data_IF_742763381997
#
_entry.id   IF_742763381997
#
_cell.length_a   1.000
_cell.length_b   1.000
_cell.length_c   1.000
_cell.angle_alpha   90.00
_cell.angle_beta   90.00
_cell.angle_gamma   90.00
#
_symmetry.space_group_name_H-M   'P 1'
#
loop_
_entity.id
_entity.type
_entity.pdbx_description
1 polymer ?
#
# COMPACT_ATOMS: atom_id res chain seq x y z
N UNK A 1 -85.31 -15.14 -38.83
CA UNK A 1 -85.22 -15.83 -37.28
C UNK A 1 -84.04 -16.62 -37.91
N UNK A 2 -82.67 -16.63 -37.81
CA UNK A 2 -82.29 -16.48 -36.58
C UNK A 2 -80.76 -16.14 -37.35
N UNK A 3 -79.79 -14.99 -36.88
CA UNK A 3 -78.68 -14.37 -36.93
C UNK A 3 -77.46 -15.05 -36.41
N UNK A 4 -76.99 -15.61 -36.35
CA UNK A 4 -75.95 -16.52 -34.91
C UNK A 4 -74.58 -15.76 -35.55
N UNK A 5 -74.31 -14.67 -35.05
CA UNK A 5 -73.00 -13.97 -34.28
C UNK A 5 -72.33 -14.78 -33.90
N UNK A 6 -70.70 -14.56 -34.62
CA UNK A 6 -69.62 -15.05 -34.36
C UNK A 6 -69.17 -14.37 -33.25
N UNK A 7 -68.83 -14.94 -31.85
CA UNK A 7 -68.23 -14.49 -30.96
C UNK A 7 -66.19 -15.43 -31.23
N UNK A 8 -65.75 -14.59 -31.80
CA UNK A 8 -64.13 -14.68 -31.27
C UNK A 8 -63.61 -14.27 -30.17
N UNK A 9 -63.46 -15.02 -28.85
CA UNK A 9 -62.72 -14.46 -27.88
C UNK A 9 -61.15 -14.17 -27.95
N UNK A 10 -60.74 -12.75 -28.10
CA UNK A 10 -59.51 -12.65 -27.74
C UNK A 10 -58.81 -12.93 -26.56
N UNK A 11 -58.53 -13.88 -26.78
CA UNK A 11 -57.62 -14.07 -25.34
C UNK A 11 -56.23 -12.53 -25.63
N UNK A 12 -56.53 -11.89 -24.25
CA UNK A 12 -55.69 -10.97 -24.02
C UNK A 12 -54.84 -11.53 -23.39
N UNK A 13 -53.35 -12.12 -24.04
CA UNK A 13 -52.08 -12.29 -23.10
C UNK A 13 -51.46 -11.24 -22.40
N UNK A 14 -51.81 -10.90 -21.48
CA UNK A 14 -51.07 -9.90 -20.86
C UNK A 14 -49.40 -10.73 -20.37
N UNK A 15 -49.10 -10.24 -21.09
CA UNK A 15 -47.33 -10.18 -20.83
C UNK A 15 -46.99 -9.33 -19.97
N UNK A 16 -47.25 -9.43 -18.73
CA UNK A 16 -46.35 -9.01 -17.55
C UNK A 16 -44.60 -8.68 -17.33
N UNK A 17 -44.20 -7.74 -18.96
CA UNK A 17 -43.22 -7.02 -18.97
C UNK A 17 -42.88 -7.04 -17.60
N UNK A 18 -42.53 -7.65 -16.91
CA UNK A 18 -41.82 -6.93 -15.25
C UNK A 18 -40.33 -6.50 -16.11
N UNK A 19 -40.95 -5.17 -15.91
CA UNK A 19 -39.35 -4.16 -16.32
C UNK A 19 -37.89 -4.68 -15.54
N UNK A 20 -37.12 -4.86 -16.35
CA UNK A 20 -35.94 -5.39 -15.83
C UNK A 20 -35.44 -3.79 -15.83
N UNK A 21 -34.93 -3.51 -14.74
CA UNK A 21 -34.51 -2.31 -14.28
C UNK A 21 -32.80 -2.23 -15.32
N UNK A 22 -33.01 -1.76 -15.76
CA UNK A 22 -31.53 -1.33 -16.84
C UNK A 22 -30.45 -0.64 -16.15
N UNK A 23 -29.50 -1.13 -16.05
CA UNK A 23 -28.11 -0.54 -15.50
C UNK A 23 -28.06 0.74 -16.37
N UNK A 24 -27.96 2.15 -15.95
CA UNK A 24 -27.26 3.12 -16.04
C UNK A 24 -26.71 3.83 -15.30
N UNK A 25 -25.49 4.87 -15.66
CA UNK A 25 -24.88 5.15 -14.64
C UNK A 25 -25.47 6.49 -13.47
N UNK A 26 -26.69 6.87 -13.80
CA UNK A 26 -27.41 7.98 -12.87
C UNK A 26 -28.05 6.56 -11.42
N UNK A 27 -28.68 5.70 -12.35
CA UNK A 27 -29.64 5.06 -11.40
C UNK A 27 -28.62 3.86 -10.12
N UNK A 28 -27.12 3.97 -10.61
CA UNK A 28 -26.23 3.44 -9.60
C UNK A 28 -25.93 4.49 -9.05
N UNK A 29 -25.34 5.98 -9.66
CA UNK A 29 -25.13 6.55 -8.77
C UNK A 29 -26.29 7.12 -7.48
N UNK A 30 -27.43 6.94 -7.87
CA UNK A 30 -28.31 7.27 -7.16
C UNK A 30 -28.65 6.07 -5.91
N UNK A 31 -28.52 5.11 -6.38
CA UNK A 31 -27.98 3.82 -5.26
C UNK A 31 -27.32 3.97 -4.35
N UNK A 32 -26.27 4.41 -4.20
CA UNK A 32 -25.18 5.02 -3.53
C UNK A 32 -25.33 6.38 -2.46
N UNK A 33 -25.26 6.15 -1.43
CA UNK A 33 -25.32 6.92 -0.21
C UNK A 33 -24.37 7.44 0.25
N UNK A 34 -24.45 8.15 1.03
CA UNK A 34 -23.29 8.71 1.88
C UNK A 34 -22.88 7.71 3.05
N UNK A 35 -23.84 7.50 3.96
CA UNK A 35 -24.63 6.96 4.60
C UNK A 35 -24.07 5.08 4.83
N UNK A 36 -23.95 5.15 3.86
CA UNK A 36 -23.87 3.63 3.46
C UNK A 36 -22.21 3.44 3.39
N UNK A 37 -21.65 4.34 2.26
CA UNK A 37 -20.10 4.30 2.21
C UNK A 37 -19.41 4.52 3.96
N UNK A 38 -20.00 5.66 4.87
CA UNK A 38 -19.74 5.76 6.11
C UNK A 38 -19.98 4.19 6.46
N UNK A 39 -20.80 3.86 6.77
CA UNK A 39 -20.88 2.41 7.59
C UNK A 39 -19.70 1.70 6.98
N UNK A 40 -19.66 1.33 5.82
CA UNK A 40 -18.29 0.44 4.77
C UNK A 40 -17.09 0.88 5.26
N UNK A 41 -16.70 2.17 6.04
CA UNK A 41 -15.49 2.44 6.26
C UNK A 41 -15.55 2.64 7.79
N UNK A 42 -16.30 2.61 8.80
CA UNK A 42 -16.62 2.28 9.90
C UNK A 42 -16.45 1.09 10.51
N UNK A 43 -16.88 -0.06 9.33
CA UNK A 43 -16.43 -1.37 9.31
C UNK A 43 -15.04 -2.06 9.73
N UNK A 44 -14.65 -1.19 8.18
CA UNK A 44 -13.09 -1.23 7.93
C UNK A 44 -11.93 -0.51 8.85
N UNK A 45 -12.65 0.58 9.57
CA UNK A 45 -12.06 1.35 10.51
C UNK A 45 -11.91 0.23 11.85
N UNK A 46 -13.29 -0.47 12.29
CA UNK A 46 -13.40 -1.40 13.53
C UNK A 46 -12.34 -1.97 13.26
N UNK A 47 -12.33 -3.15 12.08
CA UNK A 47 -11.28 -3.82 11.55
C UNK A 47 -10.14 -3.45 12.03
N UNK A 48 -9.25 -2.29 11.12
CA UNK A 48 -8.37 -2.45 11.77
C UNK A 48 -7.89 -2.13 13.30
N UNK A 49 -8.78 -1.24 13.47
CA UNK A 49 -9.13 -1.07 15.09
C UNK A 49 -8.48 -2.43 16.15
N UNK A 50 -9.50 -2.97 15.43
CA UNK A 50 -9.24 -4.81 16.55
C UNK A 50 -8.02 -5.76 16.25
N UNK A 51 -7.43 -5.16 15.32
CA UNK A 51 -6.30 -6.26 14.22
C UNK A 51 -4.97 -4.93 14.68
N UNK A 52 -4.85 -4.34 15.62
CA UNK A 52 -3.44 -3.36 15.91
C UNK A 52 -3.42 -2.12 15.05
N UNK A 53 -4.58 -1.63 14.98
CA UNK A 53 -4.61 -0.62 13.95
C UNK A 53 -4.19 -0.57 12.53
N UNK A 54 -3.88 -1.55 12.03
CA UNK A 54 -3.99 -1.72 10.75
C UNK A 54 -4.55 -2.82 9.57
N UNK A 55 -4.55 -2.96 8.39
CA UNK A 55 -5.68 -4.24 7.74
C UNK A 55 -4.05 -4.72 6.72
N UNK A 56 -3.27 -4.23 7.01
CA UNK A 56 -1.35 -4.48 6.72
C UNK A 56 -1.82 -5.87 5.63
N UNK A 57 -0.94 -6.22 4.50
CA UNK A 57 -0.84 -7.83 4.08
C UNK A 57 -0.47 -8.56 4.83
N UNK A 58 -0.36 -10.01 4.94
CA UNK A 58 0.09 -10.79 6.21
C UNK A 58 0.00 -10.59 7.28
N UNK A 59 -0.63 -9.36 7.98
CA UNK A 59 -1.31 -9.29 9.07
C UNK A 59 -2.49 -9.60 9.38
N UNK A 60 -3.62 -10.01 10.12
CA UNK A 60 -4.84 -10.55 10.40
C UNK A 60 -5.96 -9.72 10.13
N UNK A 61 -5.45 -8.64 10.63
CA UNK A 61 -6.31 -6.73 9.35
C UNK A 61 -6.61 -7.29 8.19
N UNK A 62 -5.89 -7.64 7.65
CA UNK A 62 -6.13 -8.43 6.00
C UNK A 62 -6.93 -8.84 5.69
N UNK A 63 -6.83 -10.11 6.38
CA UNK A 63 -7.66 -11.39 6.57
C UNK A 63 -9.33 -11.19 7.00
N UNK A 64 -9.22 -10.43 8.20
CA UNK A 64 -10.63 -9.86 8.46
C UNK A 64 -11.21 -8.86 7.19
N UNK A 65 -11.02 -8.18 6.87
CA UNK A 65 -10.71 -7.26 5.50
C UNK A 65 -11.67 -8.04 4.67
N UNK A 66 -10.57 -8.68 4.00
CA UNK A 66 -11.18 -10.12 2.92
C UNK A 66 -12.29 -10.52 2.85
N UNK A 67 -12.36 -10.80 4.29
CA UNK A 67 -13.62 -12.30 5.27
C UNK A 67 -15.16 -11.07 5.25
N UNK A 68 -14.51 -9.95 5.55
CA UNK A 68 -15.71 -8.91 5.49
C UNK A 68 -16.62 -8.26 3.90
N UNK A 69 -15.09 -7.97 2.87
CA UNK A 69 -15.64 -7.89 1.72
C UNK A 69 -16.61 -9.49 0.71
N UNK A 70 -16.45 -10.52 1.34
CA UNK A 70 -16.95 -11.72 0.82
C UNK A 70 -17.68 -11.70 1.61
N UNK A 71 -18.35 -11.46 2.66
CA UNK A 71 -19.75 -11.53 3.33
C UNK A 71 -20.78 -10.69 2.80
N UNK A 72 -20.61 -9.18 2.28
CA UNK A 72 -20.99 -8.21 1.45
C UNK A 72 -21.55 -8.98 0.17
N UNK A 73 -20.43 -9.36 -0.70
CA UNK A 73 -20.50 -10.15 -2.11
C UNK A 73 -21.28 -11.18 -1.98
N UNK A 74 -21.26 -12.03 -1.42
CA UNK A 74 -21.62 -13.28 -0.93
C UNK A 74 -23.14 -13.77 -1.24
N UNK A 75 -23.85 -12.53 -0.98
CA UNK A 75 -25.43 -12.87 -0.83
C UNK A 75 -25.77 -12.88 -2.21
N UNK A 76 -26.62 -14.04 -2.71
CA UNK A 76 -27.13 -14.57 -3.68
C UNK A 76 -26.55 -15.12 -4.73
N UNK A 77 -26.54 -15.10 -5.89
CA UNK A 77 -26.41 -15.66 -6.85
C UNK A 77 -26.09 -14.58 -8.11
N UNK A 78 -25.27 -13.11 -7.84
CA UNK A 78 -25.01 -12.02 -8.68
C UNK A 78 -23.53 -12.28 -9.41
N UNK A 79 -22.60 -13.06 -8.49
CA UNK A 79 -20.98 -13.01 -8.40
C UNK A 79 -20.26 -14.18 -8.80
N UNK A 80 -19.93 -14.48 -9.85
CA UNK A 80 -18.76 -15.39 -9.63
C UNK A 80 -17.03 -15.05 -8.93
N UNK A 81 -17.37 -15.17 -7.86
CA UNK A 81 -15.84 -14.97 -6.71
C UNK A 81 -14.66 -15.54 -6.45
N UNK A 82 -13.88 -15.33 -7.22
CA UNK A 82 -12.26 -15.89 -7.46
C UNK A 82 -11.68 -15.24 -5.41
N UNK A 83 -11.45 -16.03 -4.90
CA UNK A 83 -10.01 -15.59 -3.89
C UNK A 83 -8.78 -16.55 -4.76
N UNK A 84 -8.06 -15.73 -5.12
CA UNK A 84 -6.31 -15.36 -5.79
C UNK A 84 -5.55 -15.84 -4.68
N UNK A 85 -5.11 -16.76 -4.72
CA UNK A 85 -3.72 -16.57 -3.48
C UNK A 85 -2.80 -16.45 -4.29
N UNK A 86 -1.40 -15.92 -3.97
CA UNK A 86 -0.43 -15.79 -4.15
C UNK A 86 0.50 -15.36 -2.67
N UNK A 87 1.91 -15.41 -3.46
CA UNK A 87 2.90 -15.35 -2.53
C UNK A 87 4.09 -13.90 -2.28
N UNK A 88 4.27 -13.17 -1.59
CA UNK A 88 4.76 -11.95 -1.54
C UNK A 88 5.87 -12.22 -0.37
N UNK A 89 7.02 -11.39 -0.53
CA UNK A 89 7.70 -10.70 0.47
C UNK A 89 7.07 -10.01 1.74
N UNK A 90 7.02 -10.22 2.49
CA UNK A 90 6.36 -9.79 3.91
C UNK A 90 7.65 -9.01 4.57
N UNK A 91 7.63 -7.79 5.19
CA UNK A 91 8.80 -7.29 5.86
C UNK A 91 8.02 -6.26 7.04
N UNK A 92 8.61 -6.29 8.56
CA UNK A 92 8.00 -5.83 9.16
C UNK A 92 9.32 -5.40 10.61
N UNK A 93 9.24 -4.34 10.66
CA UNK A 93 10.49 -3.57 11.32
C UNK A 93 10.07 -3.55 12.46
N UNK A 94 10.73 -4.14 13.55
CA UNK A 94 10.48 -4.82 14.71
C UNK A 94 11.19 -3.83 16.46
N UNK A 95 11.72 -3.60 15.78
CA UNK A 95 12.83 -2.58 16.62
C UNK A 95 13.70 -1.93 15.64
N UNK A 96 13.74 -0.55 16.07
CA UNK A 96 14.87 0.60 14.81
C UNK A 96 15.12 1.39 16.48
N UNK A 97 16.04 1.63 16.43
CA UNK A 97 17.24 2.68 17.56
C UNK A 97 18.52 3.28 16.81
N UNK A 98 18.40 4.68 17.03
CA UNK A 98 19.69 5.29 17.17
C UNK A 98 20.07 6.54 18.10
N UNK A 99 21.15 6.11 18.25
CA UNK A 99 22.06 6.84 19.02
C UNK A 99 22.88 8.05 18.47
N UNK A 100 23.11 8.68 18.97
CA UNK A 100 23.35 10.01 18.22
C UNK A 100 25.32 10.22 19.25
N UNK A 101 25.81 10.85 18.51
CA UNK A 101 27.28 10.92 18.59
C UNK A 101 27.28 11.42 20.38
N UNK A 102 26.74 12.49 20.60
CA UNK A 102 26.42 12.89 22.13
C UNK A 102 25.40 11.97 22.97
N UNK A 103 25.71 10.57 22.80
CA UNK A 103 24.68 9.70 23.08
C UNK A 103 23.40 9.87 23.28
N UNK A 104 22.48 10.41 22.77
CA UNK A 104 21.44 11.16 22.55
C UNK A 104 20.80 10.07 21.95
N UNK A 105 19.41 10.10 22.38
CA UNK A 105 18.45 8.99 21.47
C UNK A 105 17.66 9.92 20.51
N UNK A 106 18.22 9.23 19.29
CA UNK A 106 17.31 10.17 18.26
C UNK A 106 16.06 9.18 17.59
N UNK A 107 14.77 10.27 17.34
CA UNK A 107 13.61 9.94 16.69
C UNK A 107 14.28 9.60 15.15
N UNK A 108 14.49 8.34 15.14
CA UNK A 108 14.32 7.44 13.56
C UNK A 108 13.09 6.54 13.09
N UNK A 109 12.49 6.57 11.68
CA UNK A 109 11.92 5.88 11.02
C UNK A 109 13.01 4.83 10.38
N UNK A 110 12.34 3.78 10.00
CA UNK A 110 12.63 2.37 9.38
C UNK A 110 11.92 3.01 8.00
N UNK A 111 12.27 2.47 7.04
CA UNK A 111 11.89 2.08 5.78
C UNK A 111 11.15 0.40 5.81
N UNK A 112 10.29 0.59 4.57
CA UNK A 112 9.77 -0.73 3.97
C UNK A 112 10.67 -1.51 3.74
N UNK A 113 11.01 -2.80 4.12
CA UNK A 113 11.70 -3.39 3.20
C UNK A 113 13.23 -3.46 3.52
N UNK A 114 13.41 -2.65 4.78
CA UNK A 114 14.71 -2.54 5.23
C UNK A 114 15.69 -3.74 5.58
N UNK A 115 17.31 -3.84 5.95
CA UNK A 115 17.91 -4.46 6.63
C UNK A 115 18.39 -4.68 7.70
N UNK A 116 18.19 -6.14 8.71
CA UNK A 116 18.68 -5.97 9.52
C UNK A 116 20.33 -5.35 9.69
N UNK A 117 20.87 -4.33 10.88
CA UNK A 117 21.95 -4.59 11.85
C UNK A 117 22.11 -6.22 12.12
N UNK A 118 23.60 -6.08 12.76
CA UNK A 118 24.04 -6.96 13.08
C UNK A 118 23.22 -7.20 14.44
N UNK A 119 22.51 -7.78 15.23
CA UNK A 119 22.13 -8.24 16.64
C UNK A 119 23.20 -8.57 17.67
N UNK A 120 23.43 -8.54 18.80
CA UNK A 120 22.05 -6.88 19.50
C UNK A 120 22.87 -6.09 19.29
N UNK A 121 23.63 -6.01 18.91
CA UNK A 121 24.53 -4.47 19.45
C UNK A 121 24.80 -3.40 18.12
N UNK A 122 24.14 -3.74 16.54
CA UNK A 122 23.53 -3.16 15.77
C UNK A 122 25.01 -2.58 14.69
N UNK A 123 25.39 -1.09 14.32
CA UNK A 123 26.75 -0.57 14.01
C UNK A 123 26.70 0.44 14.49
N UNK A 124 27.98 0.12 15.12
CA UNK A 124 28.18 1.31 15.67
C UNK A 124 29.68 1.86 14.34
N UNK A 125 29.60 2.72 14.10
CA UNK A 125 30.82 3.46 13.34
C UNK A 125 30.51 5.35 13.45
N UNK A 126 31.94 5.53 13.24
CA UNK A 126 31.92 7.24 12.51
C UNK A 126 31.22 8.16 11.31
N UNK A 127 30.10 8.95 11.27
CA UNK A 127 29.72 9.44 10.26
C UNK A 127 30.58 9.63 8.81
N UNK A 128 30.36 9.10 8.06
CA UNK A 128 30.48 10.35 6.85
C UNK A 128 29.69 10.99 5.84
N UNK A 129 29.96 12.47 6.07
CA UNK A 129 28.41 12.90 4.74
C UNK A 129 28.55 12.80 3.50
N UNK A 130 27.78 12.77 2.94
CA UNK A 130 27.98 12.72 1.18
C UNK A 130 27.45 13.57 1.02
N UNK A 131 28.47 14.18 -0.49
CA UNK A 131 28.09 15.62 -0.73
C UNK A 131 26.85 16.25 -0.17
N UNK A 132 26.78 16.91 -0.36
CA UNK A 132 24.93 17.86 -0.47
C UNK A 132 24.85 18.60 -1.84
N UNK A 133 23.98 17.97 -2.29
CA UNK A 133 23.71 18.38 -4.01
C UNK A 133 22.22 18.55 -3.98
N UNK A 134 21.70 19.92 -3.97
CA UNK A 134 20.25 20.24 -4.51
C UNK A 134 19.78 20.12 -5.74
N UNK A 135 20.76 20.03 -6.39
CA UNK A 135 20.58 20.33 -7.86
C UNK A 135 20.21 19.24 -8.52
N UNK A 136 21.59 17.91 -8.58
CA UNK A 136 20.98 16.70 -8.96
C UNK A 136 20.47 15.62 -8.13
N UNK A 137 20.79 15.98 -6.33
CA UNK A 137 20.69 14.77 -5.48
C UNK A 137 21.89 14.18 -4.77
N UNK A 138 21.64 14.38 -3.35
CA UNK A 138 22.99 13.73 -2.64
C UNK A 138 22.84 12.35 -2.90
N UNK A 139 24.10 11.83 -2.80
CA UNK A 139 24.40 10.51 -3.23
C UNK A 139 23.57 9.70 -4.54
N UNK A 140 23.11 10.64 -4.89
CA UNK A 140 21.92 9.75 -6.29
C UNK A 140 23.20 9.19 -7.40
N UNK A 141 24.23 9.79 -7.44
CA UNK A 141 25.24 9.41 -8.53
C UNK A 141 26.70 9.17 -8.18
N UNK A 142 27.29 8.14 -8.51
CA UNK A 142 28.75 7.29 -8.48
C UNK A 142 30.16 8.27 -8.08
N UNK A 143 29.94 9.30 -9.02
CA UNK A 143 30.68 10.40 -9.05
C UNK A 143 31.01 11.29 -7.47
N UNK A 144 29.49 11.36 -6.83
CA UNK A 144 29.77 12.02 -5.70
C UNK A 144 30.09 11.01 -4.08
N UNK A 145 31.07 9.90 -4.80
CA UNK A 145 31.04 8.92 -4.01
C UNK A 145 32.54 8.81 -4.18
N UNK A 146 33.20 8.85 -4.97
CA UNK A 146 34.49 9.28 -5.13
C UNK A 146 35.14 10.53 -4.42
N UNK A 147 36.14 9.44 -3.53
CA UNK A 147 37.12 10.26 -2.68
C UNK A 147 36.40 10.17 -1.44
N UNK A 148 35.27 9.80 -1.06
CA UNK A 148 34.78 9.75 0.28
C UNK A 148 34.91 8.61 0.86
N UNK A 149 36.00 8.57 2.11
CA UNK A 149 36.01 7.45 2.97
C UNK A 149 34.45 6.94 3.84
N UNK A 150 33.81 5.63 3.14
CA UNK A 150 32.74 6.41 3.77
C UNK A 150 32.77 4.41 4.61
N UNK A 151 34.20 3.67 3.65
CA UNK A 151 34.05 2.17 3.98
C UNK A 151 33.99 1.63 5.69
N UNK A 152 33.22 1.12 5.91
CA UNK A 152 32.77 1.27 7.26
C UNK A 152 32.41 1.45 8.47
N UNK A 153 31.89 2.59 7.94
CA UNK A 153 31.57 3.85 8.42
C UNK A 153 29.62 3.72 7.77
N UNK A 154 28.96 4.70 8.84
CA UNK A 154 27.78 5.24 8.62
C UNK A 154 27.66 6.40 7.59
N UNK A 155 26.78 5.63 6.14
CA UNK A 155 26.97 7.47 5.77
C UNK A 155 25.82 8.23 5.86
N UNK A 156 25.99 9.46 5.80
CA UNK A 156 25.46 10.44 6.36
C UNK A 156 24.73 11.32 4.57
N UNK A 157 22.96 11.19 4.51
CA UNK A 157 22.67 11.56 3.23
C UNK A 157 21.56 12.24 2.89
N UNK A 158 21.72 13.93 1.81
CA UNK A 158 20.26 14.18 2.32
C UNK A 158 19.10 13.85 1.08
N UNK A 159 17.80 13.60 1.83
CA UNK A 159 17.23 13.21 0.90
C UNK A 159 16.90 14.30 -0.22
N UNK A 160 16.11 13.75 -1.56
CA UNK A 160 15.68 14.02 -2.51
C UNK A 160 16.31 13.72 -3.98
N UNK A 161 15.49 14.03 -4.91
CA UNK A 161 15.53 13.97 -6.50
C UNK A 161 15.62 12.33 -6.69
N UNK A 162 16.60 11.36 -6.02
CA UNK A 162 16.32 10.32 -6.05
C UNK A 162 15.57 9.44 -5.36
N UNK A 163 15.55 8.48 -5.35
CA UNK A 163 14.84 6.90 -4.83
C UNK A 163 15.95 6.40 -3.57
N UNK A 164 15.41 6.17 -2.49
CA UNK A 164 16.10 5.95 -1.34
C UNK A 164 16.96 4.49 -1.61
N UNK A 165 16.39 3.68 -2.69
CA UNK A 165 17.15 2.71 -3.16
C UNK A 165 18.33 2.98 -3.65
N UNK A 166 18.52 3.88 -4.44
CA UNK A 166 19.64 4.18 -5.64
C UNK A 166 20.63 4.53 -4.36
N UNK A 167 20.28 5.70 -3.20
CA UNK A 167 21.36 6.34 -2.23
C UNK A 167 21.69 4.77 -1.73
N UNK A 168 20.95 4.14 -1.06
CA UNK A 168 21.45 2.88 0.10
C UNK A 168 22.19 1.94 -0.80
N UNK A 169 22.38 1.77 -2.15
CA UNK A 169 22.48 0.84 -3.26
C UNK A 169 24.64 1.23 -3.14
N UNK A 170 24.37 2.48 -3.93
CA UNK A 170 25.94 2.98 -3.71
C UNK A 170 26.78 3.52 -2.68
N UNK A 171 25.80 3.51 -0.98
CA UNK A 171 26.02 3.65 0.46
C UNK A 171 26.95 2.51 0.29
N UNK A 172 26.16 0.75 0.22
CA UNK A 172 26.52 -0.46 0.12
C UNK A 172 27.55 -0.69 -1.03
N UNK A 173 27.83 -0.55 -1.93
CA UNK A 173 28.78 -0.54 -3.28
C UNK A 173 29.62 -0.08 -2.66
N UNK A 174 30.05 1.69 -1.94
CA UNK A 174 31.12 1.82 -1.58
C UNK A 174 31.60 1.15 0.24
N UNK A 175 31.19 0.41 0.51
CA UNK A 175 30.94 -0.50 1.42
C UNK A 175 30.94 -0.07 3.02
N UNK A 176 29.81 1.31 2.88
CA UNK A 176 29.26 1.80 3.99
C UNK A 176 28.58 0.61 5.08
N UNK A 177 28.73 0.62 6.32
CA UNK A 177 28.41 -0.47 7.25
C UNK A 177 26.61 -0.23 6.96
N UNK A 178 26.12 1.32 7.42
CA UNK A 178 24.33 1.76 7.31
C UNK A 178 24.87 2.63 6.62
N UNK A 179 23.56 3.59 6.63
CA UNK A 179 23.76 4.93 6.03
C UNK A 179 22.21 5.62 7.34
N UNK A 180 22.50 6.66 7.11
CA UNK A 180 21.50 7.85 8.21
C UNK A 180 20.63 8.90 6.59
N UNK A 181 19.63 8.92 6.41
CA UNK A 181 19.04 9.71 5.57
C UNK A 181 18.40 10.73 6.16
N UNK A 182 18.85 12.11 5.93
CA UNK A 182 17.59 12.86 6.65
C UNK A 182 16.65 13.68 5.64
N UNK A 183 15.64 13.57 5.87
CA UNK A 183 14.49 14.64 5.02
C UNK A 183 15.50 16.12 4.31
N UNK A 184 14.62 16.04 3.45
CA UNK A 184 14.91 17.65 2.13
C UNK A 184 14.21 18.89 3.17
N UNK A 185 13.33 18.85 3.88
CA UNK A 185 12.43 19.99 4.13
C UNK A 185 12.77 20.07 5.45
N UNK A 186 12.83 20.96 6.38
CA UNK A 186 12.34 21.46 7.66
C UNK A 186 10.91 21.09 8.59
N UNK A 187 9.78 21.30 7.21
CA UNK A 187 8.91 21.16 7.71
C UNK A 187 8.10 19.72 7.79
N UNK A 188 8.94 19.00 7.22
CA UNK A 188 8.36 17.24 7.43
C UNK A 188 9.25 16.71 8.22
N UNK A 189 8.32 15.93 9.06
CA UNK A 189 8.39 14.66 9.81
C UNK A 189 9.31 14.14 9.34
N UNK A 190 10.09 12.99 9.99
CA UNK A 190 10.44 11.66 9.21
C UNK A 190 9.67 11.04 9.01
N UNK A 191 8.96 10.58 7.54
CA UNK A 191 8.28 10.04 6.78
C UNK A 191 9.43 8.33 6.41
N UNK A 192 8.25 7.66 6.69
CA UNK A 192 8.91 6.37 6.02
C UNK A 192 8.61 6.31 4.54
N UNK A 193 9.07 5.01 3.75
CA UNK A 193 9.16 5.01 2.03
C UNK A 193 9.53 3.72 1.72
N UNK A 194 9.06 3.39 1.05
CA UNK A 194 9.62 1.52 0.62
C UNK A 194 10.99 1.54 -0.27
N UNK A 195 11.83 0.44 0.43
CA UNK A 195 13.06 0.40 -0.64
C UNK A 195 12.52 -0.80 -1.90
N UNK A 196 11.46 -1.37 -1.54
CA UNK A 196 11.00 -2.14 -2.48
C UNK A 196 11.06 -4.03 -2.35
N UNK A 197 10.39 -4.60 -2.47
CA UNK A 197 10.86 -5.91 -2.11
C UNK A 197 11.89 -6.77 -2.84
N UNK A 198 12.18 -6.03 -4.61
CA UNK A 198 13.05 -6.64 -5.37
C UNK A 198 14.56 -5.99 -4.33
N UNK A 199 14.39 -5.20 -3.78
CA UNK A 199 15.86 -4.84 -3.36
C UNK A 199 15.93 -5.39 -2.17
N UNK A 200 15.89 -6.57 -1.79
CA UNK A 200 15.54 -7.35 -0.48
C UNK A 200 17.21 -7.79 -0.55
N UNK A 201 18.30 -7.29 0.57
CA UNK A 201 19.48 -8.17 0.30
C UNK A 201 20.45 -7.40 -0.02
N UNK A 202 19.79 -6.43 -0.88
CA UNK A 202 21.12 -5.47 -1.93
C UNK A 202 21.46 -4.01 -1.23
N UNK A 203 20.52 -3.45 -0.28
CA UNK A 203 20.68 -2.30 0.04
C UNK A 203 22.00 -2.29 1.74
N UNK A 204 22.31 -0.78 2.05
CA UNK A 204 22.85 -0.80 3.41
C UNK A 204 21.38 -0.61 4.32
N UNK A 205 21.71 -1.04 5.59
CA UNK A 205 20.57 -0.86 6.52
C UNK A 205 20.68 1.00 6.75
N UNK A 206 19.37 1.09 6.64
CA UNK A 206 19.17 2.45 6.93
C UNK A 206 17.96 3.39 7.75
N UNK A 207 18.42 4.42 8.28
CA UNK A 207 17.69 4.68 9.52
C UNK A 207 17.10 6.35 9.26
N UNK A 208 16.04 6.84 8.78
CA UNK A 208 15.43 8.29 8.69
C UNK A 208 14.89 8.87 9.54
N UNK A 209 16.18 10.44 9.50
CA UNK A 209 15.69 11.44 10.79
C UNK A 209 15.33 12.38 10.13
N UNK A 210 14.61 13.62 10.69
CA UNK A 210 14.42 14.79 10.53
C UNK A 210 15.71 15.91 9.90
N UNK A 211 15.14 16.85 8.84
CA UNK A 211 15.98 17.36 8.49
C UNK A 211 16.66 18.56 9.63
N UNK A 212 16.53 18.89 10.51
CA UNK A 212 17.48 19.44 11.43
C UNK A 212 18.66 18.84 12.13
N UNK A 213 17.88 17.52 12.18
CA UNK A 213 18.82 16.68 13.14
C UNK A 213 20.03 16.04 12.18
N UNK A 214 19.35 15.48 11.05
CA UNK A 214 20.95 15.46 10.01
C UNK A 214 21.21 16.47 9.52
N UNK A 215 20.67 17.97 9.65
CA UNK A 215 21.95 18.71 9.17
C UNK A 215 23.04 19.62 10.03
N UNK A 216 21.88 19.58 11.02
CA UNK A 216 23.17 19.63 12.86
C UNK A 216 24.63 18.53 12.33
N UNK A 217 24.20 17.81 12.07
CA UNK A 217 25.38 16.81 11.94
C UNK A 217 26.29 16.82 10.80
N UNK A 218 25.63 17.21 9.66
CA UNK A 218 26.44 17.75 8.32
C UNK A 218 27.07 19.20 8.84
N UNK A 219 26.45 20.00 9.83
CA UNK A 219 27.49 21.15 10.14
C UNK A 219 28.76 20.91 10.83
N UNK A 220 28.50 19.74 11.63
CA UNK A 220 29.46 19.79 12.47
C UNK A 220 30.56 18.55 11.74
N UNK A 221 29.96 17.78 11.07
CA UNK A 221 31.13 17.18 10.42
C UNK A 221 31.96 18.38 9.19
N UNK A 222 30.91 19.01 8.31
CA UNK A 222 31.99 20.10 7.79
C UNK A 222 32.93 20.88 8.60
N UNK A 223 32.43 21.17 9.97
CA UNK A 223 33.55 21.97 10.96
C UNK A 223 34.81 20.86 11.63
N UNK A 224 34.67 19.75 11.02
CA UNK A 224 36.00 18.58 11.40
C UNK A 224 35.96 17.67 12.57
N UNK A 225 34.48 17.72 13.06
CA UNK A 225 34.47 17.16 14.16
C UNK A 225 34.14 15.55 13.73
N UNK A 226 34.74 14.75 14.17
CA UNK A 226 34.81 13.16 14.14
C UNK A 226 33.40 12.95 15.12
N UNK A 227 31.82 12.42 14.20
CA UNK A 227 30.97 12.08 14.72
C UNK A 227 30.75 10.45 14.97
N UNK A 228 30.25 9.78 15.89
CA UNK A 228 30.34 8.16 15.72
C UNK A 228 28.80 8.48 16.13
N UNK A 229 27.66 7.28 15.44
CA UNK A 229 26.49 7.02 16.13
C UNK A 229 26.37 5.33 16.49
N UNK A 230 25.55 4.69 17.20
CA UNK A 230 24.65 3.51 17.12
C UNK A 230 23.33 3.39 16.08
N UNK A 231 23.27 2.84 15.50
CA UNK A 231 22.26 2.43 14.62
C UNK A 231 21.62 1.00 14.25
N UNK A 232 20.66 0.33 15.04
CA UNK A 232 20.40 -0.91 15.75
C UNK A 232 19.11 -1.32 14.77
N UNK A 233 18.69 -2.05 14.20
CA UNK A 233 17.94 -2.97 13.27
C UNK A 233 17.43 -3.87 13.35
N UNK A 234 16.33 -4.09 14.10
CA UNK A 234 15.68 -5.68 13.57
C UNK A 234 14.32 -5.72 12.60
N UNK A 235 14.48 -6.72 11.84
CA UNK A 235 13.14 -6.58 10.59
C UNK A 235 13.29 -8.40 10.98
N UNK A 236 11.81 -8.69 10.76
CA UNK A 236 11.66 -9.69 10.61
C UNK A 236 11.05 -9.35 8.79
N UNK A 237 11.93 -10.52 7.84
CA UNK A 237 11.37 -10.90 6.58
C UNK A 237 11.31 -12.08 6.41
N UNK A 238 10.28 -12.59 5.79
CA UNK A 238 9.96 -13.75 5.50
C UNK A 238 8.35 -13.78 4.27
N UNK A 239 8.44 -14.97 2.93
CA UNK A 239 7.72 -14.81 2.26
C UNK A 239 6.40 -15.38 3.10
N UNK A 240 5.26 -14.33 3.04
CA UNK A 240 3.74 -14.55 3.81
C UNK A 240 2.69 -14.82 2.03
N UNK A 241 2.19 -15.88 2.13
CA UNK A 241 0.70 -15.98 1.17
C UNK A 241 -0.30 -14.93 1.84
N UNK A 242 -0.47 -14.47 0.91
CA UNK A 242 -1.97 -13.68 0.57
C UNK A 242 -3.03 -13.91 -0.35
N UNK A 243 -4.29 -12.74 -0.29
CA UNK A 243 -5.31 -13.35 -1.46
C UNK A 243 -5.49 -11.98 -1.62
N UNK A 244 -6.13 -12.09 -2.88
CA UNK A 244 -7.26 -10.82 -3.47
C UNK A 244 -8.74 -11.24 -4.15
N UNK A 245 -10.11 -10.72 -4.10
CA UNK A 245 -10.95 -10.99 -4.21
C UNK A 245 -11.03 -10.68 -5.94
N UNK A 246 -11.89 -11.26 -6.82
CA UNK A 246 -11.78 -10.97 -8.30
C UNK A 246 -13.31 -11.58 -8.13
N UNK A 247 -14.43 -10.53 -8.58
CA UNK A 247 -15.69 -10.92 -8.23
C UNK A 247 -16.37 -10.23 -9.86
N UNK A 248 -16.68 -11.21 -10.53
CA UNK A 248 -17.24 -11.05 -11.65
C UNK A 248 -18.57 -11.37 -11.81
N UNK A 249 -19.39 -10.35 -12.33
CA UNK A 249 -20.73 -10.55 -12.30
C UNK A 249 -21.56 -11.76 -13.59
N UNK A 250 -22.17 -12.30 -12.84
CA UNK A 250 -23.05 -13.56 -14.18
C UNK A 250 -23.66 -12.88 -15.06
N UNK A 251 -24.01 -11.90 -14.78
CA UNK A 251 -24.14 -11.14 -16.16
C UNK A 251 -23.69 -10.41 -17.20
N UNK A 252 -24.04 -10.30 -18.11
CA UNK A 252 -23.17 -9.62 -19.22
C UNK A 252 -22.74 -10.28 -20.23
N UNK A 253 -22.01 -9.51 -20.96
CA UNK A 253 -20.90 -10.23 -21.88
C UNK A 253 -19.55 -11.08 -21.31
N UNK A 254 -19.25 -12.22 -21.17
CA UNK A 254 -18.10 -12.82 -21.01
C UNK A 254 -16.74 -12.38 -21.81
N UNK A 255 -17.09 -11.88 -23.18
CA UNK A 255 -15.88 -11.15 -23.97
C UNK A 255 -15.59 -9.91 -23.81
N UNK A 256 -16.17 -9.21 -23.07
CA UNK A 256 -16.55 -7.85 -23.32
C UNK A 256 -16.57 -7.56 -21.23
N UNK A 257 -15.39 -7.07 -20.99
CA UNK A 257 -15.13 -7.11 -19.32
C UNK A 257 -15.00 -5.73 -19.47
N UNK A 258 -15.33 -4.64 -18.69
CA UNK A 258 -15.04 -3.61 -17.63
C UNK A 258 -14.66 -3.76 -16.26
N UNK A 259 -13.56 -3.76 -15.84
CA UNK A 259 -12.99 -3.85 -14.69
C UNK A 259 -12.93 -2.19 -13.89
N UNK A 260 -13.33 -2.36 -12.79
CA UNK A 260 -12.86 -1.59 -11.33
C UNK A 260 -12.53 -1.82 -10.51
N UNK A 261 -11.38 -1.50 -9.45
CA UNK A 261 -10.36 -2.19 -8.60
C UNK A 261 -10.22 -0.99 -7.49
N UNK A 262 -9.42 -1.48 -6.61
CA UNK A 262 -8.97 -0.82 -5.07
C UNK A 262 -8.32 -1.90 -4.38
N UNK A 263 -6.92 -1.09 -3.56
CA UNK A 263 -6.36 -2.38 -2.68
C UNK A 263 -7.35 -2.38 -1.45
N UNK A 264 -7.36 -3.44 -0.64
CA UNK A 264 -7.92 -4.06 0.23
C UNK A 264 -6.86 -3.75 1.52
N UNK A 265 -5.49 -3.85 1.45
CA UNK A 265 -4.43 -3.88 2.56
C UNK A 265 -4.37 -2.21 3.09
N UNK A 266 -3.67 -1.74 3.78
CA UNK A 266 -3.23 -0.45 3.91
C UNK A 266 -1.41 -0.86 4.66
N UNK A 267 -1.47 0.67 5.18
CA UNK A 267 0.29 0.33 5.74
C UNK A 267 0.33 -0.55 7.03
N UNK A 268 1.02 -0.87 7.84
CA UNK A 268 1.20 -1.08 9.11
C UNK A 268 0.65 -0.05 10.05
N UNK A 269 1.47 0.99 9.91
CA UNK A 269 1.37 1.98 10.75
C UNK A 269 0.02 2.30 10.63
N UNK A 270 -0.62 2.57 9.98
CA UNK A 270 -2.11 3.38 9.92
C UNK A 270 -3.54 2.10 9.36
N UNK A 271 -4.49 2.69 9.61
CA UNK A 271 -5.78 1.97 9.75
C UNK A 271 -6.24 1.97 8.18
N UNK A 272 -5.50 3.16 7.58
CA UNK A 272 -5.90 2.91 5.78
C UNK A 272 -7.48 3.30 5.47
N UNK A 273 -7.80 4.18 6.52
CA UNK A 273 -9.34 4.35 6.01
C UNK A 273 -9.65 5.20 4.52
N UNK A 274 -8.54 6.36 4.59
CA UNK A 274 -8.90 6.81 3.33
C UNK A 274 -7.67 6.05 2.00
N UNK A 275 -6.58 5.71 2.77
CA UNK A 275 -5.78 4.85 1.73
C UNK A 275 -5.74 3.21 2.21
N UNK A 276 -6.56 2.42 1.45
CA UNK A 276 -7.59 2.62 0.36
C UNK A 276 -9.40 2.49 0.88
N UNK A 277 -9.49 2.10 2.49
CA UNK A 277 -10.82 2.14 2.17
C UNK A 277 -11.80 2.86 2.06
N UNK A 278 -11.36 4.13 1.49
CA UNK A 278 -12.15 4.58 0.26
C UNK A 278 -13.08 4.43 -0.83
N UNK A 279 -11.90 4.02 -1.96
CA UNK A 279 -11.94 3.56 -2.71
C UNK A 279 -12.34 1.93 -2.60
N UNK A 280 -12.03 1.00 -1.71
CA UNK A 280 -12.98 -0.01 -1.24
C UNK A 280 -14.65 -0.06 -0.89
N UNK A 281 -14.92 0.93 -0.04
CA UNK A 281 -16.32 1.34 0.25
C UNK A 281 -17.02 1.78 -1.06
N UNK A 282 -16.29 2.47 -2.03
CA UNK A 282 -17.35 2.94 -2.99
C UNK A 282 -16.98 1.84 -4.06
N UNK A 283 -16.28 0.89 -4.02
CA UNK A 283 -16.15 -0.49 -5.09
C UNK A 283 -17.31 -1.07 -4.82
N UNK A 284 -17.48 -1.11 -3.35
CA UNK A 284 -17.83 -2.53 -2.94
C UNK A 284 -19.60 -1.54 -2.79
N UNK A 285 -19.86 -0.66 -2.67
CA UNK A 285 -21.36 -0.05 -2.88
C UNK A 285 -21.72 -0.11 -4.21
N UNK A 286 -20.62 0.21 -5.55
CA UNK A 286 -21.02 -0.27 -6.74
C UNK A 286 -21.54 -1.12 -6.66
N UNK A 287 -20.93 -2.66 -6.42
CA UNK A 287 -21.17 -3.76 -6.36
C UNK A 287 -22.56 -4.56 -5.93
N UNK A 288 -22.60 -3.87 -4.75
CA UNK A 288 -23.66 -4.00 -4.26
C UNK A 288 -25.46 -3.32 -5.04
N UNK A 289 -25.04 -1.96 -5.65
CA UNK A 289 -25.90 -1.56 -6.32
C UNK A 289 -26.18 -2.30 -8.14
N UNK A 290 -25.28 -2.98 -8.29
CA UNK A 290 -25.06 -3.59 -9.59
C UNK A 290 -26.23 -5.04 -9.65
N UNK A 291 -26.05 -5.48 -8.42
CA UNK A 291 -26.90 -6.64 -7.98
C UNK A 291 -28.99 -6.20 -8.59
N UNK A 292 -28.78 -4.97 -8.23
CA UNK A 292 -30.61 -4.30 -8.53
C UNK A 292 -30.87 -4.75 -9.76
N UNK A 293 -29.73 -4.56 -11.10
CA UNK A 293 -29.96 -4.45 -12.18
C UNK A 293 -29.98 -5.82 -12.65
N UNK A 294 -30.06 -5.74 -14.32
CA UNK A 294 -30.02 -7.12 -15.11
C UNK A 294 -29.90 -6.51 -16.43
N UNK A 295 -29.70 -7.06 -17.39
CA UNK A 295 -29.33 -6.94 -18.81
C UNK A 295 -28.40 -5.89 -19.53
N UNK A 296 -27.48 -5.73 -18.57
CA UNK A 296 -26.09 -4.94 -18.66
C UNK A 296 -25.35 -5.77 -19.88
N UNK A 297 -24.49 -4.78 -20.93
CA UNK A 297 -24.02 -5.56 -22.45
C UNK A 297 -22.93 -6.22 -21.47
N UNK A 298 -21.85 -5.91 -20.92
CA UNK A 298 -20.50 -5.94 -21.12
C UNK A 298 -20.55 -6.62 -19.64
N UNK A 299 -19.33 -8.07 -19.07
CA UNK A 299 -19.45 -8.42 -17.83
C UNK A 299 -18.66 -7.07 -16.79
N UNK A 300 -19.53 -7.03 -15.76
CA UNK A 300 -18.24 -6.20 -14.58
C UNK A 300 -17.52 -7.11 -14.03
N UNK A 301 -16.01 -6.67 -13.23
CA UNK A 301 -15.25 -7.49 -12.67
C UNK A 301 -15.19 -6.20 -11.45
N UNK A 302 -14.86 -6.97 -10.32
CA UNK A 302 -14.80 -5.85 -9.29
C UNK A 302 -13.27 -6.93 -8.66
N UNK A 303 -12.05 -5.95 -8.58
CA UNK A 303 -10.59 -6.53 -8.23
C UNK A 303 -10.69 -5.84 -6.81
N UNK A 304 -10.49 -6.64 -5.47
CA UNK A 304 -10.09 -6.17 -4.19
C UNK A 304 -8.67 -6.65 -4.31
N UNK A 305 -7.39 -5.93 -4.27
CA UNK A 305 -6.29 -6.20 -4.57
C UNK A 305 -5.77 -6.51 -3.50
N UNK A 306 -4.53 -7.18 -3.04
CA UNK A 306 -3.63 -7.29 -1.82
C UNK A 306 -2.39 -6.99 -2.16
N UNK A 307 -1.71 -6.90 -1.38
CA UNK A 307 -0.35 -6.04 -1.33
C UNK A 307 -0.17 -5.00 -2.00
N UNK A 308 -0.65 -4.01 -2.08
CA UNK A 308 -0.54 -2.78 -3.00
C UNK A 308 0.31 -2.08 -2.36
N UNK A 309 0.28 -1.80 -1.40
CA UNK A 309 1.25 -1.18 -0.10
C UNK A 309 2.88 -2.28 -0.34
N UNK A 310 2.88 -2.87 -1.21
CA UNK A 310 4.12 -3.79 -1.10
C UNK A 310 5.08 -3.30 -2.37
N UNK A 311 4.18 -2.34 -3.21
CA UNK A 311 4.66 -2.18 -5.08
C UNK A 311 3.42 -2.71 -5.96
N UNK A 312 2.40 -2.46 -5.77
CA UNK A 312 0.76 -2.94 -6.45
C UNK A 312 1.40 -4.80 -6.58
N UNK A 313 1.52 -5.40 -5.90
CA UNK A 313 2.19 -6.75 -6.06
C UNK A 313 0.90 -7.47 -6.61
N UNK A 314 -0.40 -7.41 -6.05
CA UNK A 314 -1.74 -8.16 -6.11
C UNK A 314 -2.31 -7.87 -7.72
N UNK A 315 -1.92 -6.60 -8.30
CA UNK A 315 -2.39 -6.46 -10.07
C UNK A 315 -1.36 -6.77 -10.97
N UNK A 316 -0.72 -7.37 -10.33
CA UNK A 316 0.32 -7.93 -11.14
C UNK A 316 0.17 -9.48 -11.50
N UNK A 317 -0.32 -10.16 -10.57
CA UNK A 317 -0.56 -11.41 -10.90
C UNK A 317 -2.60 -11.97 -11.88
#
# INVERSE_FOLDING_TARGET
MKVNSFIRALAIFSAGACACKQLTPQRVADDIKAEDLDKILQALYKIAHDNSNNRAFGLPGYKASLDFVLSRLGGGNHFAITVQPFKNLFSQTRKIVLTGPDGEHVDVVSLQYNHATPLPDGVTASLALIPIDDVRGSGCFEDQWKDIDVKGKVALIKRGKCQFANKLKLAKDNGASAAIVFNDNPNQTAGSGSLGAENFGKLAPAGVVTYDKGNSWAERLKAGENLEVNLTIDVLTEKRETWQIIADTKAGDSTSVVMLGAHLDSIQEGPGINDNGSGVAALLSIAESVKKYKNFKNKLRFAFWGAEESGMIGSTY
#
